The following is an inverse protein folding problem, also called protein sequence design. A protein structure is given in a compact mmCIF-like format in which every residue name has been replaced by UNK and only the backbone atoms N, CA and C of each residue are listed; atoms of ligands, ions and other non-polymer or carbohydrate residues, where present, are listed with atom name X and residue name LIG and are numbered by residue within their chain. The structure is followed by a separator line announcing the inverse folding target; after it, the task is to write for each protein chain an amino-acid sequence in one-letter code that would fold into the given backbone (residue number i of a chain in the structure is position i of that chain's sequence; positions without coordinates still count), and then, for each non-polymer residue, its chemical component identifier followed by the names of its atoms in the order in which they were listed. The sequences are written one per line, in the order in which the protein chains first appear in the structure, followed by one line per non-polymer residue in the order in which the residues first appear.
data_IF_106487735095
#
_entry.id   IF_106487735095
#
_cell.length_a   1.000
_cell.length_b   1.000
_cell.length_c   1.000
_cell.angle_alpha   90.00
_cell.angle_beta   90.00
_cell.angle_gamma   90.00
#
_symmetry.space_group_name_H-M   'P 1'
#
loop_
_entity.id
_entity.type
_entity.pdbx_description
1 polymer ?
#
# COMPACT_ATOMS: atom_id res chain seq x y z
N UNK A 1 -3.10 -11.39 -9.27
CA UNK A 1 -4.12 -10.62 -7.97
C UNK A 1 -4.02 -11.57 -6.68
N UNK A 2 -4.44 -12.59 -6.48
CA UNK A 2 -4.61 -13.21 -5.15
C UNK A 2 -3.51 -13.38 -4.54
N UNK A 3 -1.99 -13.74 -4.60
CA UNK A 3 -0.76 -12.98 -4.00
C UNK A 3 -0.65 -11.82 -2.86
N UNK A 4 -1.36 -10.57 -4.04
CA UNK A 4 -1.50 -9.43 -3.43
C UNK A 4 -2.57 -9.20 -2.41
N UNK A 5 -3.82 -9.65 -2.38
CA UNK A 5 -4.65 -9.67 -1.79
C UNK A 5 -4.24 -10.47 -0.02
N UNK A 6 -3.31 -11.98 -0.63
CA UNK A 6 -2.92 -12.33 0.73
C UNK A 6 -2.06 -11.81 1.10
N UNK A 7 -1.01 -10.58 0.90
CA UNK A 7 -0.22 -10.28 1.19
C UNK A 7 -1.08 -8.79 2.14
N UNK A 8 -2.01 -8.41 1.79
CA UNK A 8 -2.78 -6.63 2.15
C UNK A 8 -3.56 -7.45 3.43
N UNK A 9 -3.67 -8.89 3.20
CA UNK A 9 -4.53 -9.69 4.29
C UNK A 9 -4.17 -9.72 5.40
N UNK A 10 -2.76 -9.96 5.39
CA UNK A 10 -2.04 -10.79 6.78
C UNK A 10 -1.26 -9.11 6.97
N UNK A 11 -0.92 -7.82 6.36
CA UNK A 11 -0.49 -6.42 6.69
C UNK A 11 -1.89 -6.09 7.67
N UNK A 12 -3.35 -6.09 6.95
CA UNK A 12 -3.97 -5.56 7.80
C UNK A 12 -4.39 -5.84 8.91
N UNK A 13 -4.57 -7.24 9.08
CA UNK A 13 -4.77 -8.26 10.19
C UNK A 13 -3.63 -7.56 10.97
N UNK A 14 -2.12 -7.67 11.22
CA UNK A 14 -1.48 -7.17 11.73
C UNK A 14 -1.32 -5.64 12.24
N UNK A 15 -1.83 -5.04 11.56
CA UNK A 15 -2.04 -3.18 11.53
C UNK A 15 -3.29 -3.14 12.65
N UNK A 16 -4.50 -4.30 12.33
CA UNK A 16 -5.66 -4.02 13.26
C UNK A 16 -5.28 -4.68 15.10
N UNK A 17 -4.42 -5.44 14.93
CA UNK A 17 -4.28 -6.20 16.32
C UNK A 17 -3.55 -4.99 16.72
N UNK A 18 -2.05 -4.54 16.06
CA UNK A 18 -1.00 -3.71 17.05
C UNK A 18 -1.67 -2.12 17.43
N UNK A 19 -2.82 -2.03 16.87
CA UNK A 19 -3.65 -0.56 17.32
C UNK A 19 -2.82 -0.03 16.81
N UNK A 20 -1.49 0.34 15.56
CA UNK A 20 -1.21 1.14 14.83
C UNK A 20 -1.47 1.62 14.18
N UNK A 21 -2.69 2.06 13.77
CA UNK A 21 -3.38 2.35 12.45
C UNK A 21 -3.40 3.95 12.36
N UNK A 22 -2.60 4.69 12.35
CA UNK A 22 -3.05 6.20 12.98
C UNK A 22 -1.16 6.71 12.23
N UNK A 23 -0.71 7.91 12.26
CA UNK A 23 0.01 8.72 11.81
C UNK A 23 0.56 9.56 13.40
N UNK A 24 -0.93 10.10 13.69
CA UNK A 24 -1.00 11.33 15.42
C UNK A 24 -1.93 10.31 15.58
N UNK A 25 -2.09 10.28 16.82
CA UNK A 25 -3.72 10.01 17.80
C UNK A 25 -4.63 10.22 16.97
N UNK A 26 -5.60 9.90 16.92
CA UNK A 26 -6.89 9.90 16.81
C UNK A 26 -7.31 11.15 17.18
N UNK A 27 -7.53 11.39 18.52
CA UNK A 27 -8.03 12.89 18.79
C UNK A 27 -7.33 14.22 18.72
N UNK A 28 -5.89 13.74 18.73
CA UNK A 28 -4.91 15.14 18.02
C UNK A 28 -5.33 15.04 16.52
N UNK A 29 -5.31 14.38 15.66
CA UNK A 29 -5.60 14.65 14.19
C UNK A 29 -7.04 15.21 14.17
N UNK A 30 -8.10 14.69 14.89
CA UNK A 30 -9.23 14.81 14.24
C UNK A 30 -9.82 16.08 15.45
N UNK A 31 -8.69 16.79 16.87
CA UNK A 31 -8.93 17.86 17.19
C UNK A 31 -8.23 19.28 17.07
N UNK A 32 -7.20 18.70 16.25
CA UNK A 32 -6.50 19.71 15.93
C UNK A 32 -6.27 19.78 14.33
N UNK A 33 -5.68 18.80 13.70
CA UNK A 33 -5.18 18.73 12.34
C UNK A 33 -6.67 18.97 11.09
N UNK A 34 -7.78 18.21 11.51
CA UNK A 34 -9.24 18.34 10.90
C UNK A 34 -9.48 19.45 10.21
N UNK A 35 -9.83 20.00 11.79
CA UNK A 35 -10.60 21.52 11.10
C UNK A 35 -9.95 22.52 10.56
N UNK A 36 -8.39 22.43 10.44
CA UNK A 36 -7.63 23.65 9.27
C UNK A 36 -7.78 22.73 8.24
N UNK A 37 -7.58 21.79 7.86
CA UNK A 37 -7.66 20.81 6.39
C UNK A 37 -9.19 21.48 5.99
N UNK A 38 -10.24 21.35 6.94
CA UNK A 38 -11.73 21.62 6.41
C UNK A 38 -11.67 23.18 5.91
N UNK A 39 -11.12 24.14 7.27
CA UNK A 39 -11.15 25.07 6.71
C UNK A 39 -10.64 25.68 5.01
N UNK A 40 -9.56 25.12 5.19
CA UNK A 40 -8.78 25.32 3.88
C UNK A 40 -9.15 24.76 2.41
N UNK A 41 -10.05 23.05 2.49
CA UNK A 41 -11.29 23.18 1.65
C UNK A 41 -12.27 23.91 2.05
N UNK A 42 -12.71 24.63 2.52
CA UNK A 42 -13.99 25.04 2.16
C UNK A 42 -13.53 26.72 1.64
N UNK A 43 -12.44 27.44 1.89
CA UNK A 43 -11.47 28.70 1.42
C UNK A 43 -11.27 28.06 -0.35
N UNK A 44 -10.72 27.01 -0.35
CA UNK A 44 -10.80 26.60 -2.09
C UNK A 44 -11.73 25.84 -2.89
N UNK A 45 -12.95 25.46 -2.18
CA UNK A 45 -14.16 25.85 -3.02
C UNK A 45 -14.43 27.09 -3.20
N UNK A 46 -14.73 28.25 -2.09
CA UNK A 46 -15.31 29.23 -2.66
C UNK A 46 -14.49 29.75 -3.71
N UNK A 47 -13.14 30.15 -3.33
CA UNK A 47 -12.22 30.45 -4.30
C UNK A 47 -12.70 30.14 -5.96
N UNK A 48 -12.76 28.81 -6.26
CA UNK A 48 -13.02 27.77 -7.04
C UNK A 48 -14.25 28.10 -7.92
N UNK A 49 -15.81 28.50 -7.43
CA UNK A 49 -16.41 28.71 -7.23
C UNK A 49 -16.24 30.19 -7.87
N UNK A 50 -15.67 30.76 -7.27
CA UNK A 50 -15.53 32.90 -8.15
C UNK A 50 -15.09 32.53 -9.81
N UNK A 51 -13.84 31.32 -9.72
CA UNK A 51 -13.39 31.49 -10.70
C UNK A 51 -13.76 31.19 -11.73
N UNK A 52 -14.61 30.02 -11.74
CA UNK A 52 -15.78 29.20 -12.61
C UNK A 52 -16.59 30.44 -12.99
N UNK A 53 -17.38 31.08 -12.23
CA UNK A 53 -18.35 32.05 -12.44
C UNK A 53 -17.88 33.20 -13.19
N UNK A 54 -16.50 33.55 -12.89
CA UNK A 54 -16.13 33.88 -13.70
C UNK A 54 -15.16 33.72 -15.11
N UNK A 55 -15.04 32.79 -15.76
CA UNK A 55 -14.61 32.04 -17.07
C UNK A 55 -15.79 30.91 -17.79
N UNK A 56 -17.23 31.43 -17.20
CA UNK A 56 -18.36 30.94 -17.53
C UNK A 56 -18.57 29.31 -17.51
N UNK A 57 -17.52 28.45 -16.39
CA UNK A 57 -17.45 27.12 -16.57
C UNK A 57 -18.38 26.43 -16.71
N UNK A 58 -19.39 25.78 -16.92
CA UNK A 58 -19.97 25.20 -16.47
C UNK A 58 -19.90 23.59 -16.28
N UNK A 59 -20.43 23.28 -14.59
CA UNK A 59 -19.96 22.15 -14.00
C UNK A 59 -20.50 21.53 -12.65
N UNK A 60 -21.26 20.26 -13.17
CA UNK A 60 -22.07 20.17 -12.23
C UNK A 60 -20.86 18.98 -10.89
N UNK A 61 -19.58 18.96 -10.98
CA UNK A 61 -19.03 18.03 -10.79
C UNK A 61 -17.99 18.52 -8.98
N UNK A 62 -18.14 19.60 -8.92
CA UNK A 62 -17.75 20.61 -8.09
C UNK A 62 -17.72 19.98 -6.46
N UNK A 63 -19.13 20.09 -6.03
CA UNK A 63 -19.87 19.09 -4.79
C UNK A 63 -19.14 17.84 -4.84
N UNK A 64 -19.46 17.19 -5.73
CA UNK A 64 -18.91 15.56 -5.86
C UNK A 64 -17.45 15.76 -5.69
N UNK A 65 -16.68 16.98 -6.23
CA UNK A 65 -15.06 16.38 -6.37
C UNK A 65 -14.98 16.88 -4.57
N UNK A 66 -15.04 17.72 -3.90
CA UNK A 66 -15.07 18.25 -2.84
C UNK A 66 -15.46 17.39 -1.73
N UNK A 67 -16.88 16.48 -2.49
CA UNK A 67 -17.24 15.13 -1.39
C UNK A 67 -16.27 14.14 -1.35
N UNK A 68 -15.55 13.90 -2.54
CA UNK A 68 -14.54 13.03 -2.66
C UNK A 68 -13.05 13.68 -1.81
N UNK A 69 -13.19 14.92 -2.07
CA UNK A 69 -11.46 15.12 -0.72
C UNK A 69 -11.75 15.17 0.16
N UNK A 70 -13.54 15.92 0.87
CA UNK A 70 -13.73 15.63 2.02
C UNK A 70 -13.86 13.99 3.20
N UNK A 71 -14.00 13.08 1.78
CA UNK A 71 -13.56 11.50 2.53
C UNK A 71 -12.28 11.25 2.25
N UNK A 72 -11.33 11.51 1.68
CA UNK A 72 -10.00 11.00 1.47
C UNK A 72 -9.28 12.10 2.95
N UNK A 73 -9.87 12.75 3.53
CA UNK A 73 -9.03 13.95 4.84
C UNK A 73 -8.84 12.54 5.90
N UNK A 74 -9.84 12.07 6.39
CA UNK A 74 -9.33 10.41 7.25
C UNK A 74 -8.39 9.92 6.87
N UNK A 75 -8.11 9.77 5.52
CA UNK A 75 -7.40 8.78 5.16
C UNK A 75 -5.46 9.41 5.19
N UNK A 76 -5.83 10.95 5.45
CA UNK A 76 -4.58 11.30 5.76
C UNK A 76 -3.85 11.08 7.27
N UNK A 77 -4.24 10.41 7.63
CA UNK A 77 -3.76 9.94 9.14
C UNK A 77 -3.23 8.86 9.11
N UNK A 78 -3.59 7.78 8.00
CA UNK A 78 -2.95 6.33 8.04
C UNK A 78 -1.57 6.43 6.96
N UNK A 79 -1.06 5.42 8.08
CA UNK A 79 0.12 4.80 7.73
C UNK A 79 0.22 4.40 6.04
N UNK A 80 1.04 4.59 5.04
CA UNK A 80 1.13 3.84 3.68
C UNK A 80 0.95 2.11 4.16
N UNK A 81 0.53 1.53 2.99
CA UNK A 81 0.70 0.00 2.61
C UNK A 81 2.12 -0.60 2.99
N UNK A 82 3.17 -0.02 2.28
CA UNK A 82 4.47 0.10 2.24
C UNK A 82 4.97 -0.08 3.78
N UNK A 83 4.56 0.67 4.12
CA UNK A 83 5.44 1.06 5.66
C UNK A 83 4.75 -0.03 6.61
N UNK A 84 3.43 -0.34 6.43
CA UNK A 84 3.09 -1.50 7.19
C UNK A 84 3.25 -2.80 7.24
N UNK A 85 3.45 -2.72 5.84
CA UNK A 85 4.22 -4.05 5.13
C UNK A 85 5.65 -4.42 5.89
N UNK A 86 6.43 -3.19 5.59
CA UNK A 86 7.48 -3.43 6.11
C UNK A 86 7.90 -3.80 7.72
N UNK A 87 7.11 -2.86 8.26
CA UNK A 87 7.02 -3.02 9.73
C UNK A 87 6.59 -4.68 10.16
N UNK A 88 5.27 -4.81 9.80
CA UNK A 88 5.04 -6.54 9.63
C UNK A 88 5.89 -7.34 9.67
N UNK A 89 6.78 -7.07 8.44
CA UNK A 89 7.98 -8.24 8.12
C UNK A 89 8.74 -7.96 8.86
N UNK A 90 9.32 -7.24 9.44
CA UNK A 90 10.58 -6.87 10.57
C UNK A 90 10.29 -7.35 11.86
N UNK A 91 9.34 -7.31 12.15
CA UNK A 91 8.79 -7.81 13.52
C UNK A 91 8.36 -9.35 13.89
N UNK A 92 7.64 -9.68 12.75
CA UNK A 92 7.88 -11.26 12.62
C UNK A 92 8.94 -12.19 12.37
N UNK A 93 10.33 -11.11 11.88
CA UNK A 93 11.63 -11.83 11.54
C UNK A 93 11.55 -12.30 9.84
N UNK A 94 11.13 -12.03 9.08
CA UNK A 94 11.14 -12.40 7.96
C UNK A 94 12.70 -12.95 7.23
N UNK A 95 13.02 -13.74 7.26
CA UNK A 95 14.17 -13.94 6.32
C UNK A 95 13.97 -13.20 4.84
N UNK A 96 15.04 -12.05 4.43
CA UNK A 96 14.57 -11.47 3.07
C UNK A 96 15.99 -11.66 2.06
N UNK A 97 16.90 -12.27 2.41
CA UNK A 97 17.95 -13.11 1.60
C UNK A 97 17.48 -13.44 0.08
N UNK A 98 18.53 -11.85 -0.78
CA UNK A 98 17.95 -12.66 -2.27
C UNK A 98 16.74 -11.96 -2.70
N UNK A 99 15.79 -11.01 -2.01
CA UNK A 99 14.82 -10.32 -1.99
C UNK A 99 15.11 -8.88 -1.61
N UNK A 100 15.36 -8.29 -2.58
CA UNK A 100 15.37 -6.83 -3.27
C UNK A 100 14.48 -5.98 -2.31
N UNK A 101 14.73 -4.70 -1.33
CA UNK A 101 13.34 -4.25 -0.96
C UNK A 101 13.14 -3.37 -1.64
N UNK A 102 13.87 -2.77 -2.82
CA UNK A 102 13.12 -1.98 -3.96
C UNK A 102 12.45 -2.61 -4.90
N UNK A 103 12.69 -3.84 -5.12
CA UNK A 103 12.15 -4.64 -6.65
C UNK A 103 10.57 -4.93 -5.73
N UNK A 104 10.49 -5.23 -4.69
CA UNK A 104 9.03 -5.61 -3.50
C UNK A 104 8.57 -4.21 -3.67
N UNK A 105 8.92 -3.27 -3.23
CA UNK A 105 8.23 -2.04 -2.79
C UNK A 105 7.63 -1.35 -4.70
N UNK A 106 8.69 -1.50 -5.53
CA UNK A 106 7.97 -1.61 -6.98
C UNK A 106 7.12 -2.18 -6.97
N UNK A 107 7.03 -3.40 -7.31
CA UNK A 107 5.40 -4.49 -7.43
C UNK A 107 4.48 -3.95 -6.67
N UNK A 108 4.71 -3.55 -5.38
CA UNK A 108 3.10 -3.47 -4.33
C UNK A 108 3.07 -2.20 -5.27
N UNK A 109 3.57 -0.85 -5.02
CA UNK A 109 3.45 0.46 -5.68
C UNK A 109 2.60 0.44 -6.96
N UNK A 110 2.95 -0.72 -7.96
CA UNK A 110 2.62 -0.83 -9.58
C UNK A 110 1.36 -1.46 -9.33
N UNK A 111 1.16 -2.06 -8.05
CA UNK A 111 -0.26 -2.75 -8.22
C UNK A 111 -1.18 -1.88 -7.33
N UNK A 112 -0.71 -0.75 -6.50
CA UNK A 112 -1.67 -0.13 -5.96
C UNK A 112 -2.09 0.65 -7.04
N UNK A 113 -1.40 1.49 -7.76
CA UNK A 113 -1.56 2.31 -9.06
C UNK A 113 -2.81 1.52 -9.48
N UNK A 114 -2.32 0.57 -10.09
CA UNK A 114 -3.39 -0.31 -11.06
C UNK A 114 -4.72 -1.00 -10.33
N UNK A 115 -5.05 -0.54 -9.06
CA UNK A 115 -6.28 -0.70 -8.04
C UNK A 115 -7.00 0.08 -8.18
N UNK A 116 -5.97 1.46 -7.91
CA UNK A 116 -6.88 2.51 -7.38
C UNK A 116 -7.39 3.91 -8.60
N UNK A 117 -6.02 3.66 -9.76
CA UNK A 117 -5.93 4.44 -10.78
C UNK A 117 -7.94 4.70 -11.82
N UNK A 118 -8.42 3.56 -11.39
CA UNK A 118 -9.52 3.39 -11.89
C UNK A 118 -9.75 4.41 -13.49
N UNK A 119 -8.46 4.59 -14.48
CA UNK A 119 -8.39 5.55 -15.30
C UNK A 119 -7.48 5.15 -16.02
N UNK A 120 -7.88 4.59 -17.50
CA UNK A 120 -7.12 4.82 -18.59
C UNK A 120 -5.51 4.56 -18.61
N UNK A 121 -5.66 3.17 -19.35
CA UNK A 121 -4.16 3.35 -20.19
C UNK A 121 -2.84 2.95 -18.73
N UNK A 122 -2.62 1.92 -18.13
CA UNK A 122 -1.28 1.72 -17.70
C UNK A 122 -0.42 1.56 -18.90
N UNK A 123 1.25 2.55 -18.38
CA UNK A 123 1.80 2.33 -19.23
C UNK A 123 2.33 0.60 -18.95
N UNK A 124 2.44 -0.19 -20.45
CA UNK A 124 2.42 -1.62 -20.41
C UNK A 124 3.41 -2.25 -19.77
N UNK A 125 3.42 -2.57 -18.64
CA UNK A 125 4.24 -3.33 -18.09
C UNK A 125 5.07 -4.10 -19.06
N UNK A 126 6.11 -4.07 -19.12
CA UNK A 126 6.95 -5.47 -20.19
C UNK A 126 6.55 -6.75 -19.35
N UNK A 127 6.12 -7.95 -20.33
CA UNK A 127 5.77 -8.88 -19.93
C UNK A 127 6.79 -9.80 -18.39
N UNK A 128 7.91 -9.57 -18.54
CA UNK A 128 8.73 -10.47 -18.04
C UNK A 128 9.01 -9.40 -16.48
N UNK A 129 9.10 -8.37 -16.77
CA UNK A 129 8.83 -7.00 -15.51
C UNK A 129 7.27 -7.78 -14.12
N UNK A 130 6.29 -7.80 -14.83
CA UNK A 130 4.98 -8.61 -14.09
C UNK A 130 5.39 -10.06 -13.85
N UNK A 131 6.01 -10.79 -14.65
CA UNK A 131 6.96 -12.01 -14.38
C UNK A 131 7.17 -12.21 -13.11
N UNK A 132 8.54 -11.31 -13.13
CA UNK A 132 9.21 -11.29 -11.90
C UNK A 132 8.25 -10.78 -10.81
N UNK A 133 7.68 -9.99 -10.67
CA UNK A 133 6.91 -9.10 -9.71
C UNK A 133 6.42 -10.38 -9.15
N UNK A 134 4.99 -11.23 -10.10
CA UNK A 134 4.69 -12.43 -9.10
C UNK A 134 5.57 -13.37 -8.65
N UNK A 135 6.67 -13.54 -9.05
CA UNK A 135 7.87 -14.58 -7.97
C UNK A 135 8.00 -14.20 -6.89
N UNK A 136 8.25 -12.47 -7.24
CA UNK A 136 9.10 -12.02 -5.87
C UNK A 136 7.52 -12.30 -4.52
N UNK A 137 6.73 -11.42 -5.01
CA UNK A 137 5.38 -11.84 -4.05
C UNK A 137 4.77 -12.90 -3.91
N UNK A 138 5.21 -14.25 -4.50
CA UNK A 138 5.05 -15.55 -4.15
C UNK A 138 6.27 -15.88 -3.18
N UNK A 139 7.21 -15.32 -3.31
CA UNK A 139 8.42 -16.19 -2.45
C UNK A 139 8.72 -15.55 -0.87
N UNK A 140 8.25 -14.03 -1.17
CA UNK A 140 7.40 -13.08 0.09
C UNK A 140 6.80 -13.93 1.06
N UNK A 141 6.03 -13.83 0.42
CA UNK A 141 4.52 -14.87 0.88
C UNK A 141 4.71 -16.02 1.77
N UNK A 142 5.63 -17.05 0.79
CA UNK A 142 5.86 -18.18 1.11
C UNK A 142 6.85 -18.42 2.25
N UNK A 143 7.77 -17.54 2.45
CA UNK A 143 8.54 -17.14 3.44
C UNK A 143 7.96 -16.25 4.98
N UNK A 144 6.59 -15.44 4.60
CA UNK A 144 6.07 -15.07 5.59
C UNK A 144 5.01 -16.48 6.76
N UNK A 145 4.66 -17.44 5.28
CA UNK A 145 4.08 -18.69 5.91
C UNK A 145 5.23 -19.27 6.57
N UNK A 146 6.06 -19.64 6.45
CA UNK A 146 7.16 -20.37 6.98
C UNK A 146 7.52 -19.87 8.02
N UNK A 147 7.66 -18.28 8.52
CA UNK A 147 8.00 -17.83 9.29
C UNK A 147 6.86 -17.99 10.53
N UNK A 148 5.70 -17.71 9.95
CA UNK A 148 4.33 -17.77 11.13
C UNK A 148 4.21 -19.26 11.34
N UNK A 149 4.69 -20.20 10.65
CA UNK A 149 4.59 -21.39 11.45
C UNK A 149 5.67 -22.39 11.80
N UNK A 150 7.32 -21.22 11.99
CA UNK A 150 7.92 -21.79 12.69
C UNK A 150 8.87 -22.59 11.96
N UNK A 151 8.74 -22.77 10.55
CA UNK A 151 8.88 -23.75 10.03
C UNK A 151 10.76 -24.25 10.21
N UNK A 152 11.31 -24.89 9.85
CA UNK A 152 12.92 -25.43 9.78
C UNK A 152 12.95 -26.84 8.83
N UNK A 153 13.45 -26.28 7.55
CA UNK A 153 13.82 -27.29 6.31
C UNK A 153 14.04 -27.07 5.19
N UNK A 154 13.81 -27.80 4.12
CA UNK A 154 13.39 -27.61 2.70
C UNK A 154 12.19 -27.03 1.89
N UNK A 155 12.27 -26.00 1.50
CA UNK A 155 10.80 -25.53 0.99
C UNK A 155 11.54 -25.32 -1.06
N UNK A 156 10.53 -24.92 -1.68
CA UNK A 156 10.57 -24.71 -2.90
C UNK A 156 10.76 -23.04 -3.39
N UNK A 157 11.71 -22.52 -4.01
CA UNK A 157 12.33 -20.99 -3.53
C UNK A 157 11.38 -20.70 -4.77
N UNK A 158 11.11 -19.68 -5.66
CA UNK A 158 10.61 -19.31 -6.99
C UNK A 158 11.55 -18.23 -7.06
N UNK A 159 12.95 -17.76 -5.84
CA UNK A 159 14.26 -16.84 -6.95
C UNK A 159 14.43 -17.46 -7.80
N UNK A 160 14.91 -18.63 -7.94
CA UNK A 160 15.57 -19.35 -8.61
C UNK A 160 14.99 -20.09 -9.66
N UNK A 161 14.13 -19.98 -10.12
CA UNK A 161 12.97 -21.33 -11.18
C UNK A 161 12.69 -22.42 -10.43
N UNK A 162 12.14 -22.37 -8.94
CA UNK A 162 11.89 -23.59 -8.43
C UNK A 162 13.09 -24.62 -7.59
N UNK A 163 13.74 -23.79 -7.08
CA UNK A 163 15.05 -24.55 -6.66
C UNK A 163 14.39 -24.94 -4.97
N UNK A 164 14.75 -26.83 -4.54
CA UNK A 164 14.87 -26.17 -3.36
C UNK A 164 15.92 -25.66 -2.28
N UNK A 165 15.71 -24.63 -1.71
CA UNK A 165 16.69 -23.84 -0.48
C UNK A 165 16.45 -24.35 1.03
N UNK A 166 16.92 -24.04 1.65
CA UNK A 166 16.79 -24.04 3.24
C UNK A 166 15.97 -22.49 3.54
N UNK A 167 15.36 -23.27 5.14
CA UNK A 167 14.48 -22.30 5.38
C UNK A 167 14.89 -22.49 6.68
N UNK A 168 14.90 -21.53 7.50
CA UNK A 168 15.34 -19.65 7.20
C UNK A 168 17.00 -19.73 6.61
N UNK A 169 17.04 -18.99 5.46
CA UNK A 169 18.26 -19.38 4.44
C UNK A 169 19.46 -19.69 5.93
N UNK A 170 20.44 -20.20 5.68
CA UNK A 170 21.51 -20.12 6.02
C UNK A 170 22.72 -18.91 6.01
N UNK A 171 23.23 -18.07 6.67
CA UNK A 171 23.97 -16.54 6.95
C UNK A 171 25.58 -17.22 5.84
N UNK A 172 25.63 -16.95 4.88
CA UNK A 172 26.61 -17.28 4.51
C UNK A 172 27.91 -16.23 4.97
#
# INVERSE_FOLDING_TARGET
TTNFMALEHFVNSYVRQSGEQTILHNNEFNDFVMPEIKKALKESKENIKKNREALEVKGNSLKKAFQAMEGKIKELNRYTFVRNMWKFINEIKVPLDGLLKEEIEKVVQTRHTLIHSGSSTPKPIKKDENQRGLLLLRELLTRIFLTLLKYEGNYNSFLHGHQYSQFPPVAK
#
